data_IF_820122510094
#
_entry.id   IF_820122510094
#
_cell.length_a   1.000
_cell.length_b   1.000
_cell.length_c   1.000
_cell.angle_alpha   90.00
_cell.angle_beta   90.00
_cell.angle_gamma   90.00
#
_symmetry.space_group_name_H-M   'P 1'
#
loop_
_entity.id
_entity.type
_entity.pdbx_description
1 polymer ?
#
# COMPACT_ATOMS: atom_id res chain seq x y z
N UNK A 1 -14.25 -29.13 30.53
CA UNK A 1 -14.77 -28.39 29.09
C UNK A 1 -14.12 -26.85 29.01
N UNK A 2 -13.24 -26.76 29.99
CA UNK A 2 -12.39 -25.55 29.75
C UNK A 2 -11.46 -25.78 28.62
N UNK A 3 -10.42 -27.07 29.07
CA UNK A 3 -8.91 -27.38 27.91
C UNK A 3 -9.84 -27.56 26.58
N UNK A 4 -10.53 -28.14 26.10
CA UNK A 4 -11.33 -27.68 25.08
C UNK A 4 -11.34 -26.30 24.17
N UNK A 5 -12.22 -25.76 24.84
CA UNK A 5 -11.68 -23.72 24.46
C UNK A 5 -10.91 -23.60 24.30
N UNK A 6 -9.93 -23.73 25.44
CA UNK A 6 -8.58 -23.72 25.39
C UNK A 6 -7.86 -23.59 24.16
N UNK A 7 -7.94 -24.73 23.73
CA UNK A 7 -6.80 -25.56 22.66
C UNK A 7 -7.77 -25.04 20.98
N UNK A 8 -9.17 -24.96 21.06
CA UNK A 8 -9.62 -24.03 19.71
C UNK A 8 -9.54 -22.63 19.59
N UNK A 9 -9.14 -21.94 21.08
CA UNK A 9 -9.01 -20.67 20.94
C UNK A 9 -6.95 -20.38 20.35
N UNK A 10 -6.41 -21.10 21.38
CA UNK A 10 -4.90 -21.27 20.41
C UNK A 10 -4.62 -21.53 18.94
N UNK A 11 -5.46 -22.54 18.27
CA UNK A 11 -5.42 -23.06 17.22
C UNK A 11 -6.35 -22.38 15.95
N UNK A 12 -7.03 -21.41 16.42
CA UNK A 12 -7.70 -20.24 15.69
C UNK A 12 -6.72 -18.90 15.81
N UNK A 13 -5.72 -18.84 17.00
CA UNK A 13 -5.13 -17.74 16.76
C UNK A 13 -3.95 -18.02 16.13
N UNK A 14 -3.29 -19.45 16.01
CA UNK A 14 -2.25 -19.62 15.49
C UNK A 14 -2.50 -19.13 13.67
N UNK A 15 -3.73 -20.30 13.04
CA UNK A 15 -4.73 -20.25 11.67
C UNK A 15 -4.72 -18.24 11.84
N UNK A 16 -4.98 -17.23 12.36
CA UNK A 16 -5.19 -15.73 12.00
C UNK A 16 -3.96 -15.27 11.74
N UNK A 17 -2.75 -15.60 12.83
CA UNK A 17 -1.77 -15.35 12.51
C UNK A 17 -0.68 -15.39 11.59
N UNK A 18 -1.20 -16.63 10.57
CA UNK A 18 -0.45 -17.31 9.89
C UNK A 18 -1.53 -17.17 8.36
N UNK A 19 -2.12 -16.90 8.30
CA UNK A 19 -3.22 -16.10 7.16
C UNK A 19 -2.85 -14.56 7.35
N UNK A 20 -2.27 -13.70 8.55
CA UNK A 20 -2.29 -12.41 8.36
C UNK A 20 -0.63 -12.28 7.58
N UNK A 21 0.18 -13.15 8.45
CA UNK A 21 1.75 -13.75 6.93
C UNK A 21 1.34 -13.49 6.11
N UNK A 22 0.51 -14.02 5.44
CA UNK A 22 0.69 -14.42 4.15
C UNK A 22 0.11 -13.35 3.24
N UNK A 23 -0.78 -12.97 3.70
CA UNK A 23 -1.43 -11.31 2.95
C UNK A 23 -0.39 -10.42 3.08
N UNK A 24 0.23 -10.21 4.19
CA UNK A 24 1.34 -8.97 4.30
C UNK A 24 2.80 -9.74 3.35
N UNK A 25 2.64 -10.61 2.97
CA UNK A 25 3.89 -11.14 1.89
C UNK A 25 3.42 -10.56 0.34
N UNK A 26 2.12 -10.95 0.56
CA UNK A 26 1.22 -10.93 -0.82
C UNK A 26 1.20 -9.53 -1.17
N UNK A 27 0.84 -8.36 -0.25
CA UNK A 27 0.98 -7.36 -0.60
C UNK A 27 2.17 -6.25 -0.61
N UNK A 28 3.45 -7.17 -0.10
CA UNK A 28 4.43 -6.78 -0.28
C UNK A 28 4.99 -7.14 -1.82
N UNK A 29 4.51 -8.41 -2.19
CA UNK A 29 4.52 -8.85 -3.83
C UNK A 29 4.06 -7.89 -4.95
N UNK A 30 2.72 -7.63 -4.70
CA UNK A 30 1.80 -6.56 -5.18
C UNK A 30 2.79 -5.05 -5.33
N UNK A 31 2.82 -5.06 -4.15
CA UNK A 31 3.90 -3.21 -4.17
C UNK A 31 4.92 -3.48 -4.74
N UNK A 32 5.82 -4.56 -5.04
CA UNK A 32 7.07 -4.10 -5.27
C UNK A 32 7.01 -4.79 -6.89
N UNK A 33 6.15 -5.35 -7.33
CA UNK A 33 5.90 -5.58 -8.92
C UNK A 33 5.24 -4.25 -10.01
N UNK A 34 4.72 -3.42 -9.02
CA UNK A 34 3.89 -2.29 -9.44
C UNK A 34 4.64 -1.04 -9.72
N UNK A 35 5.11 -1.02 -11.20
CA UNK A 35 5.87 0.56 -11.48
C UNK A 35 4.89 1.14 -12.01
N UNK A 36 4.63 2.02 -11.50
CA UNK A 36 3.76 3.43 -11.71
C UNK A 36 3.92 3.96 -13.12
N UNK A 37 5.46 3.88 -13.24
CA UNK A 37 6.14 4.48 -14.50
C UNK A 37 5.80 3.87 -15.69
N UNK A 38 5.32 2.44 -15.90
CA UNK A 38 4.74 1.68 -16.97
C UNK A 38 3.04 1.25 -17.30
N UNK A 39 2.17 2.46 -16.25
CA UNK A 39 1.23 2.51 -16.91
C UNK A 39 0.82 3.35 -17.78
N UNK A 40 -0.50 3.26 -18.64
CA UNK A 40 -0.59 4.07 -19.57
C UNK A 40 -0.74 5.82 -19.00
N UNK A 41 -0.31 7.00 -19.26
CA UNK A 41 -0.32 7.89 -19.40
C UNK A 41 -1.67 8.21 -19.17
N UNK A 42 -3.07 8.11 -19.62
CA UNK A 42 -4.17 8.34 -19.51
C UNK A 42 -4.79 7.78 -18.07
N UNK A 43 -3.94 6.58 -17.51
CA UNK A 43 -4.44 5.83 -16.50
C UNK A 43 -3.33 6.04 -15.68
N UNK A 44 -2.58 6.69 -15.79
CA UNK A 44 -1.67 7.57 -14.62
C UNK A 44 -2.58 8.87 -14.43
N UNK A 45 -2.57 9.86 -15.83
CA UNK A 45 -3.46 11.58 -15.28
C UNK A 45 -4.71 10.66 -14.22
N UNK A 46 -5.31 9.71 -14.58
CA UNK A 46 -6.22 9.46 -14.08
C UNK A 46 -6.28 9.08 -12.70
N UNK A 47 -5.56 8.41 -12.32
CA UNK A 47 -5.05 7.51 -10.88
C UNK A 47 -4.10 8.80 -10.20
N UNK A 48 -3.75 9.28 -10.68
CA UNK A 48 -2.14 10.32 -9.90
C UNK A 48 -2.83 12.04 -10.20
N UNK A 49 -3.51 12.24 -11.23
CA UNK A 49 -3.45 13.68 -11.69
C UNK A 49 -2.79 14.39 -12.64
N UNK A 50 -1.23 14.50 -12.11
CA UNK A 50 0.04 15.28 -12.62
C UNK A 50 -0.27 14.08 -14.17
N UNK A 51 1.00 14.66 -15.11
CA UNK A 51 1.41 13.76 -16.09
C UNK A 51 3.05 13.41 -15.47
N UNK A 52 3.42 12.08 -15.86
CA UNK A 52 5.05 11.11 -15.63
C UNK A 52 6.05 12.68 -15.24
N UNK A 53 5.82 13.73 -15.95
CA UNK A 53 7.21 14.67 -16.08
C UNK A 53 6.71 15.50 -14.52
N UNK A 54 5.64 15.86 -14.36
CA UNK A 54 5.07 16.99 -13.07
C UNK A 54 5.84 15.84 -12.03
N UNK A 55 5.05 14.19 -11.88
CA UNK A 55 5.07 13.67 -10.60
C UNK A 55 6.60 13.16 -10.39
N UNK A 56 7.20 13.12 -11.71
CA UNK A 56 8.85 12.47 -11.53
C UNK A 56 9.45 14.18 -11.03
N UNK A 57 9.22 15.42 -11.46
CA UNK A 57 9.82 16.55 -10.54
C UNK A 57 8.97 16.88 -8.91
N UNK A 58 7.95 16.33 -8.75
CA UNK A 58 7.35 15.74 -7.36
C UNK A 58 8.44 15.00 -6.61
N UNK A 59 8.66 13.95 -7.11
CA UNK A 59 9.99 12.82 -6.62
C UNK A 59 11.06 13.63 -6.69
N UNK A 60 11.82 14.12 -7.38
CA UNK A 60 13.05 14.70 -7.13
C UNK A 60 12.92 15.59 -6.25
N UNK A 61 12.45 16.36 -6.07
CA UNK A 61 11.86 17.84 -5.43
C UNK A 61 11.87 17.24 -3.62
N UNK A 62 11.69 16.35 -3.70
CA UNK A 62 11.36 15.22 -2.26
C UNK A 62 12.15 14.41 -2.02
N UNK A 63 13.27 14.64 -2.93
CA UNK A 63 14.04 13.07 -2.86
C UNK A 63 15.31 12.83 -1.17
N UNK A 64 15.20 13.80 -0.72
CA UNK A 64 15.68 13.97 0.49
C UNK A 64 15.04 13.83 1.78
N UNK A 65 13.91 14.45 1.50
CA UNK A 65 13.37 14.54 2.57
C UNK A 65 12.59 12.53 2.77
N UNK A 66 12.36 11.94 1.88
CA UNK A 66 12.30 10.75 1.78
C UNK A 66 13.53 9.19 1.76
N UNK A 67 14.63 9.76 1.35
CA UNK A 67 15.58 9.05 1.70
C UNK A 67 16.01 8.81 3.39
N UNK A 68 15.57 9.93 3.63
CA UNK A 68 15.72 10.02 5.33
C UNK A 68 14.89 9.09 6.23
N UNK A 69 13.69 8.75 5.40
CA UNK A 69 12.78 7.88 6.88
C UNK A 69 13.14 6.24 6.57
N UNK A 70 14.38 5.98 7.75
CA UNK A 70 14.84 5.06 8.06
C UNK A 70 13.26 3.73 8.71
N UNK A 71 12.25 4.86 9.03
CA UNK A 71 10.62 4.39 9.74
C UNK A 71 9.89 3.75 9.11
N UNK A 72 9.39 3.75 7.26
CA UNK A 72 9.28 2.73 6.55
C UNK A 72 9.34 2.35 5.85
N UNK A 73 8.77 0.96 5.69
CA UNK A 73 9.02 0.09 4.99
C UNK A 73 8.75 0.14 3.50
N UNK A 74 7.89 1.46 3.16
CA UNK A 74 7.81 2.20 2.13
C UNK A 74 8.84 2.42 1.05
N UNK A 75 9.03 2.27 -0.21
CA UNK A 75 10.09 3.19 -0.44
C UNK A 75 9.89 4.99 -1.06
N UNK A 76 10.64 5.86 -0.86
CA UNK A 76 10.20 7.05 -1.45
C UNK A 76 8.90 7.27 -2.56
N UNK A 77 9.34 6.53 -3.25
CA UNK A 77 8.36 6.53 -4.72
C UNK A 77 7.06 6.28 -4.07
N UNK A 78 6.53 5.23 -3.41
CA UNK A 78 5.42 4.59 -3.24
C UNK A 78 4.73 5.33 -2.32
N UNK A 79 5.29 6.07 -1.36
CA UNK A 79 4.81 7.65 -0.67
C UNK A 79 4.02 8.26 -1.00
N UNK A 80 5.18 9.07 -1.97
CA UNK A 80 4.77 9.74 -2.98
C UNK A 80 3.71 9.38 -4.17
N UNK A 81 3.68 8.28 -4.67
CA UNK A 81 2.45 7.74 -5.57
C UNK A 81 1.33 7.74 -4.50
N UNK A 82 1.33 7.07 -3.25
CA UNK A 82 0.47 7.09 -2.40
C UNK A 82 -0.34 8.21 -1.98
N UNK A 83 0.35 9.12 -1.68
CA UNK A 83 0.27 10.48 -1.46
C UNK A 83 -1.10 11.09 -2.50
N UNK A 84 -0.05 11.06 -3.69
CA UNK A 84 -0.76 12.17 -4.97
C UNK A 84 -2.26 10.96 -5.29
N UNK A 85 -2.34 9.40 -4.87
CA UNK A 85 -3.51 9.01 -5.51
C UNK A 85 -4.44 9.61 -4.75
N UNK A 86 -4.34 9.36 -2.86
CA UNK A 86 -5.13 10.11 -2.23
C UNK A 86 -5.88 11.27 -2.33
N UNK A 87 -5.09 12.29 -2.70
CA UNK A 87 -5.39 13.56 -3.16
C UNK A 87 -6.20 13.36 -4.50
N UNK A 88 -5.67 12.95 -5.50
CA UNK A 88 -6.41 12.21 -7.25
C UNK A 88 -8.33 12.02 -6.50
N UNK A 89 -7.87 11.16 -5.60
CA UNK A 89 -9.55 10.69 -5.25
C UNK A 89 -10.20 11.66 -5.29
N UNK A 90 -10.02 12.82 -4.07
CA UNK A 90 -10.65 13.71 -3.25
C UNK A 90 -11.90 12.99 -2.95
N UNK A 91 -12.32 11.78 -2.25
CA UNK A 91 -12.62 11.47 -0.82
C UNK A 91 -12.35 10.31 -0.27
N UNK A 92 -12.05 10.50 1.05
CA UNK A 92 -11.38 9.49 2.03
C UNK A 92 -12.56 8.00 1.80
N UNK A 93 -13.70 8.05 1.74
CA UNK A 93 -13.93 6.63 1.41
C UNK A 93 -14.52 6.36 0.47
N UNK A 94 -13.75 6.76 -0.96
CA UNK A 94 -13.86 6.00 -2.14
C UNK A 94 -12.85 4.78 -2.47
N UNK A 95 -11.53 4.97 -1.69
CA UNK A 95 -10.63 3.90 -1.11
C UNK A 95 -10.96 3.03 -0.38
N UNK A 96 -11.50 3.28 0.90
CA UNK A 96 -12.54 2.28 1.83
C UNK A 96 -13.10 1.62 0.88
N UNK A 97 -12.65 0.70 0.34
CA UNK A 97 -13.17 -0.94 -0.10
C UNK A 97 -12.35 -1.33 -0.90
N UNK A 98 -11.94 -0.44 -2.01
CA UNK A 98 -11.22 -0.52 -3.48
C UNK A 98 -9.68 -0.70 -2.78
N UNK A 99 -9.23 -0.47 -2.39
CA UNK A 99 -7.82 -0.82 -1.52
C UNK A 99 -7.17 -2.03 -1.14
N UNK A 100 -8.19 -2.59 -0.83
CA UNK A 100 -7.65 -3.99 -0.13
C UNK A 100 -6.91 -4.87 -1.08
N UNK A 101 -7.43 -4.79 -2.51
CA UNK A 101 -6.28 -5.03 -3.72
C UNK A 101 -4.76 -4.92 -3.42
N UNK A 102 -4.87 -3.24 -3.62
CA UNK A 102 -3.55 -2.02 -3.82
C UNK A 102 -2.83 -2.66 -2.40
N UNK A 103 -1.43 -2.79 -2.94
CA UNK A 103 -0.24 -3.35 -2.19
C UNK A 103 0.24 -2.09 -1.36
N UNK A 104 -0.44 -1.00 -1.29
CA UNK A 104 -0.24 0.08 -0.67
C UNK A 104 -1.28 0.03 1.15
N UNK A 105 -2.10 -0.87 0.84
CA UNK A 105 -3.06 -0.80 2.08
C UNK A 105 -2.50 -1.17 3.03
N UNK A 106 -2.94 -1.23 4.33
CA UNK A 106 -2.72 -1.50 5.70
C UNK A 106 -3.89 -3.05 6.27
N UNK A 107 -3.95 -3.37 6.87
CA UNK A 107 -4.66 -4.11 7.60
C UNK A 107 -4.85 -3.68 9.05
N UNK A 108 -6.41 -3.23 8.70
CA UNK A 108 -7.53 -3.04 9.83
C UNK A 108 -7.33 -4.59 11.46
#
# INVERSE_FOLDING_TARGET
MESLSAAISLVEEESSASQDAGVRIERRRLRDMCDHFQMNDGLFKKNVRPNKDAFKYVLDTFAEETTASTLSSLSPLNIVVSALRFFAEGSYQHGVGADHNVGMAQST
#
